data_IF_280977810238
#
_entry.id   IF_280977810238
#
_cell.length_a   1.000
_cell.length_b   1.000
_cell.length_c   1.000
_cell.angle_alpha   90.00
_cell.angle_beta   90.00
_cell.angle_gamma   90.00
#
_symmetry.space_group_name_H-M   'P 1'
#
loop_
_entity.id
_entity.type
_entity.pdbx_description
1 polymer ?
#
# COMPACT_ATOMS: atom_id res chain seq x y z
N UNK A 1 -19.79 7.06 -4.18
CA UNK A 1 -19.28 8.21 -4.97
C UNK A 1 -18.25 7.94 -5.46
N UNK A 2 -17.98 8.24 -6.68
CA UNK A 2 -16.84 8.29 -7.90
C UNK A 2 -16.43 9.36 -8.08
N UNK A 3 -15.40 9.62 -7.86
CA UNK A 3 -15.47 11.11 -8.73
C UNK A 3 -13.57 10.40 -9.10
N UNK A 4 -13.66 10.87 -10.12
CA UNK A 4 -12.49 10.61 -11.48
C UNK A 4 -11.36 11.95 -11.05
N UNK A 5 -10.36 12.04 -10.62
CA UNK A 5 -9.70 12.85 -10.24
C UNK A 5 -8.59 12.81 -11.66
N UNK A 6 -8.67 13.30 -12.94
CA UNK A 6 -8.34 13.53 -13.81
C UNK A 6 -6.81 13.93 -13.60
N UNK A 7 -5.94 13.78 -13.33
CA UNK A 7 -4.22 13.66 -13.93
C UNK A 7 -4.09 14.03 -15.64
N UNK A 8 -4.26 14.93 -15.88
CA UNK A 8 -4.50 14.58 -17.65
C UNK A 8 -2.57 15.49 -17.76
N UNK A 9 -2.20 13.94 -18.22
CA UNK A 9 -0.91 14.03 -18.88
C UNK A 9 -0.72 12.87 -20.09
N UNK A 10 -1.09 12.99 -21.55
CA UNK A 10 -1.37 11.74 -22.05
C UNK A 10 -0.45 10.78 -22.68
N UNK A 11 0.43 10.41 -21.26
CA UNK A 11 1.16 9.52 -21.25
C UNK A 11 0.69 8.21 -19.79
N UNK A 12 0.37 9.34 -18.74
CA UNK A 12 0.93 7.94 -17.81
C UNK A 12 -0.91 8.03 -16.46
N UNK A 13 -1.69 7.91 -16.67
CA UNK A 13 -2.73 7.80 -15.71
C UNK A 13 -2.49 6.48 -14.43
N UNK A 14 -2.32 7.45 -13.15
CA UNK A 14 -2.05 6.45 -12.29
C UNK A 14 -3.16 6.73 -11.63
N UNK A 15 -4.25 5.67 -11.14
CA UNK A 15 -5.27 5.18 -10.43
C UNK A 15 -4.71 4.60 -9.10
N UNK A 16 -4.94 5.83 -8.29
CA UNK A 16 -4.75 5.33 -6.61
C UNK A 16 -6.31 5.41 -5.77
N UNK A 17 -6.46 4.22 -5.68
CA UNK A 17 -7.43 3.82 -4.47
C UNK A 17 -7.13 3.92 -3.27
N UNK A 18 -7.54 4.86 -2.44
CA UNK A 18 -7.50 5.01 -1.09
C UNK A 18 -8.45 4.30 -0.32
N UNK A 19 -8.05 3.21 0.67
CA UNK A 19 -8.97 2.57 1.98
C UNK A 19 -8.37 3.50 3.15
N UNK A 20 -7.96 3.92 3.18
CA UNK A 20 -7.54 4.80 4.53
C UNK A 20 -8.60 5.88 5.16
N UNK A 21 -9.50 5.98 5.97
CA UNK A 21 -9.83 6.76 6.18
C UNK A 21 -9.37 8.24 7.40
N UNK A 22 -8.03 7.80 7.37
CA UNK A 22 -7.60 9.33 7.87
C UNK A 22 -6.74 9.66 6.83
N UNK A 23 -6.48 9.49 5.82
CA UNK A 23 -5.59 10.50 4.98
C UNK A 23 -6.19 10.41 3.59
N UNK A 24 -6.54 11.95 3.67
CA UNK A 24 -6.66 12.61 2.17
C UNK A 24 -6.09 12.02 1.23
N UNK A 25 -6.46 11.73 -0.61
CA UNK A 25 -6.43 11.53 -1.61
C UNK A 25 -5.07 12.15 -1.96
N UNK A 26 -4.96 13.40 -2.37
CA UNK A 26 -3.86 14.14 -2.32
C UNK A 26 -3.14 14.12 -1.74
N UNK A 27 -2.71 14.10 -0.31
CA UNK A 27 -2.01 13.95 0.57
C UNK A 27 -1.25 12.18 0.24
N UNK A 28 -1.92 10.87 0.15
CA UNK A 28 -1.53 9.99 -0.77
C UNK A 28 -0.68 10.24 -1.71
N UNK A 29 -1.52 11.29 -2.76
CA UNK A 29 -0.76 10.97 -4.71
C UNK A 29 0.21 11.83 -4.07
N UNK A 30 0.49 12.72 -3.30
CA UNK A 30 1.77 13.37 -3.33
C UNK A 30 2.62 12.78 -2.42
N UNK A 31 2.36 12.19 -1.49
CA UNK A 31 3.64 11.03 -0.39
C UNK A 31 4.55 10.54 -1.62
N UNK A 32 3.15 9.37 -2.36
CA UNK A 32 3.54 8.55 -3.26
C UNK A 32 4.62 9.06 -4.66
N UNK A 33 4.29 10.10 -4.53
CA UNK A 33 5.46 10.73 -6.05
C UNK A 33 6.10 11.53 -5.43
N UNK A 34 6.18 11.87 -4.51
CA UNK A 34 8.11 12.61 -3.36
C UNK A 34 8.78 11.13 -3.13
N UNK A 35 8.18 9.83 -3.09
CA UNK A 35 8.95 8.52 -2.57
C UNK A 35 9.62 8.17 -3.85
N UNK A 36 8.71 8.00 -4.83
CA UNK A 36 8.91 7.84 -6.42
C UNK A 36 10.30 8.39 -7.32
N UNK A 37 10.13 9.77 -6.75
CA UNK A 37 11.58 10.78 -7.47
C UNK A 37 12.09 10.76 -6.42
N UNK A 38 12.00 10.50 -5.16
CA UNK A 38 13.21 10.15 -4.34
C UNK A 38 14.83 9.31 -4.77
N UNK A 39 16.19 9.35 -4.43
CA UNK A 39 17.38 8.82 -4.70
C UNK A 39 17.41 8.31 -3.42
N UNK A 40 17.95 7.18 -2.94
CA UNK A 40 16.56 6.14 -4.10
C UNK A 40 15.84 6.33 -3.83
N UNK A 41 14.88 5.32 -4.92
CA UNK A 41 13.24 5.32 -4.98
C UNK A 41 13.13 4.42 -4.03
N UNK A 42 11.62 4.83 -2.88
CA UNK A 42 11.38 4.36 -2.44
C UNK A 42 9.55 4.41 -2.19
N UNK A 43 8.66 3.68 -1.36
CA UNK A 43 7.42 3.50 -1.01
C UNK A 43 7.00 2.80 0.49
N UNK A 44 6.26 3.96 1.18
CA UNK A 44 5.77 3.33 2.13
C UNK A 44 5.12 2.05 2.21
N UNK A 45 5.09 1.05 3.09
CA UNK A 45 4.80 -0.62 2.96
C UNK A 45 3.02 -0.51 3.29
N UNK A 46 2.39 1.11 3.71
CA UNK A 46 1.18 1.03 4.07
C UNK A 46 0.57 0.90 2.97
N UNK A 47 1.19 0.87 1.65
CA UNK A 47 0.55 0.52 0.18
C UNK A 47 0.14 -0.74 -0.20
N UNK A 48 0.69 -1.62 0.41
CA UNK A 48 0.82 -2.99 0.04
C UNK A 48 -0.30 -3.61 0.40
N UNK A 49 -0.83 -3.10 1.10
CA UNK A 49 -1.97 -4.03 1.64
C UNK A 49 -3.45 -3.81 1.11
N UNK A 50 -3.80 -3.81 -0.26
CA UNK A 50 -4.96 -4.23 -0.46
C UNK A 50 -5.44 -5.46 -0.58
N UNK A 51 -6.66 -5.66 -0.93
CA UNK A 51 -7.09 -7.22 -1.22
C UNK A 51 -6.38 -7.74 -1.50
N UNK A 52 -5.27 -7.82 -2.14
CA UNK A 52 -4.20 -8.88 -2.91
C UNK A 52 -3.51 -9.17 -1.86
N UNK A 53 -2.55 -7.84 -1.35
CA UNK A 53 -1.71 -7.95 -0.71
C UNK A 53 -1.97 -8.32 0.78
N UNK A 54 -3.27 -8.03 1.52
CA UNK A 54 -3.42 -8.99 2.58
C UNK A 54 -3.84 -10.04 2.24
N UNK A 55 -4.32 -10.59 1.34
CA UNK A 55 -4.48 -12.13 1.15
C UNK A 55 -3.02 -12.85 1.25
N UNK A 56 -1.92 -11.96 0.71
CA UNK A 56 -0.57 -12.42 0.38
C UNK A 56 -0.07 -12.69 1.49
N UNK A 57 -0.19 -11.25 2.50
CA UNK A 57 0.49 -11.27 3.79
C UNK A 57 -0.04 -12.77 4.30
N UNK A 58 -1.58 -13.09 4.50
CA UNK A 58 -1.70 -14.07 5.38
C UNK A 58 -1.02 -15.29 4.53
N UNK A 59 -0.67 -15.43 3.67
CA UNK A 59 0.04 -16.64 3.17
C UNK A 59 1.68 -16.68 3.62
N UNK A 60 2.23 -15.82 3.74
CA UNK A 60 3.22 -15.43 4.11
C UNK A 60 3.27 -15.38 5.45
N UNK A 61 2.64 -15.37 6.99
CA UNK A 61 2.25 -15.60 7.91
C UNK A 61 2.27 -16.82 7.86
N UNK A 62 2.12 -17.98 7.32
CA UNK A 62 2.02 -19.38 7.29
C UNK A 62 3.12 -20.26 7.03
N UNK A 63 4.16 -19.35 6.30
CA UNK A 63 5.13 -19.92 6.00
C UNK A 63 6.36 -20.42 7.31
N UNK A 64 6.99 -21.13 7.42
CA UNK A 64 8.01 -22.09 8.41
C UNK A 64 9.20 -20.48 8.71
N UNK A 65 9.24 -20.03 7.89
CA UNK A 65 10.21 -18.73 8.14
C UNK A 65 9.89 -17.97 8.67
N UNK A 66 8.86 -17.47 8.78
CA UNK A 66 7.83 -16.58 9.29
C UNK A 66 7.44 -16.55 10.13
N UNK A 67 8.28 -17.12 11.53
CA UNK A 67 8.10 -17.45 12.93
C UNK A 67 7.31 -16.75 13.58
N UNK A 68 7.31 -15.03 13.35
CA UNK A 68 6.60 -14.34 14.22
C UNK A 68 5.31 -14.69 14.64
N UNK A 69 4.11 -14.79 13.80
CA UNK A 69 3.11 -14.69 13.76
C UNK A 69 2.66 -16.27 14.68
N UNK A 70 3.53 -17.27 14.38
CA UNK A 70 3.22 -18.86 15.19
C UNK A 70 3.54 -18.36 16.47
N UNK A 71 4.54 -17.45 16.70
CA UNK A 71 4.91 -17.53 18.27
C UNK A 71 4.01 -16.48 18.68
N UNK A 72 3.40 -15.39 17.98
CA UNK A 72 2.07 -14.98 18.81
C UNK A 72 0.97 -15.82 18.80
N UNK A 73 0.69 -16.44 18.28
CA UNK A 73 -0.51 -17.21 18.29
C UNK A 73 -0.23 -18.34 19.16
N UNK A 74 0.73 -18.28 20.20
CA UNK A 74 1.30 -19.36 20.86
C UNK A 74 1.24 -18.41 22.44
N UNK A 75 1.45 -17.52 22.38
CA UNK A 75 1.72 -16.83 24.22
C UNK A 75 0.55 -16.03 24.28
N UNK A 76 -0.63 -15.94 23.63
CA UNK A 76 -1.59 -15.63 24.05
C UNK A 76 -3.14 -16.37 23.81
#
# INVERSE_FOLDING_TARGET
>A
MNLHSQLDSPGNRVYVYNFLTTISKENIVSSILKDLQSKPRKISCKFLYDSKGSRLFKEITKLPEYYLSRIESILI
#
